data_IF_258055461978
#
_entry.id   IF_258055461978
#
_cell.length_a   1.000
_cell.length_b   1.000
_cell.length_c   1.000
_cell.angle_alpha   90.00
_cell.angle_beta   90.00
_cell.angle_gamma   90.00
#
_symmetry.space_group_name_H-M   'P 1'
#
loop_
_entity.id
_entity.type
_entity.pdbx_description
1 polymer ?
#
# COMPACT_ATOMS: atom_id res chain seq x y z
N UNK A 1 79.44 5.90 -6.73
CA UNK A 1 79.86 5.08 -7.98
C UNK A 1 79.09 5.16 -9.28
N UNK A 2 79.32 5.93 -10.27
CA UNK A 2 79.97 5.35 -11.52
C UNK A 2 79.51 3.91 -11.84
N UNK A 3 79.09 4.17 -13.45
CA UNK A 3 79.81 4.01 -14.55
C UNK A 3 78.81 3.18 -15.72
N UNK A 4 78.46 2.89 -16.36
CA UNK A 4 79.37 3.20 -18.10
C UNK A 4 78.87 3.26 -19.11
N UNK A 5 78.10 3.91 -20.06
CA UNK A 5 77.88 3.69 -21.26
C UNK A 5 78.92 2.89 -21.89
N UNK A 6 78.77 1.78 -22.95
CA UNK A 6 79.21 1.36 -23.89
C UNK A 6 78.37 0.40 -24.87
N UNK A 7 78.31 1.23 -25.95
CA UNK A 7 78.27 1.01 -27.37
C UNK A 7 78.99 -0.45 -28.29
N UNK A 8 78.56 -0.58 -29.31
CA UNK A 8 79.35 -1.21 -29.74
C UNK A 8 78.13 -2.42 -31.08
N UNK A 9 78.67 -2.23 -32.20
CA UNK A 9 78.52 -1.11 -33.45
C UNK A 9 77.64 -2.27 -35.29
N UNK A 10 77.98 -1.49 -35.67
CA UNK A 10 77.02 -1.34 -37.17
C UNK A 10 77.60 -3.02 -37.48
N UNK A 11 76.68 -3.04 -38.96
CA UNK A 11 77.11 -4.03 -40.05
C UNK A 11 76.00 -3.63 -41.45
N UNK A 12 76.17 -2.75 -42.38
CA UNK A 12 76.34 -3.22 -43.48
C UNK A 12 74.46 -3.82 -44.24
N UNK A 13 74.28 -3.13 -45.32
CA UNK A 13 75.01 -2.83 -46.70
C UNK A 13 74.53 -2.20 -47.61
N UNK A 14 75.05 -1.23 -48.33
CA UNK A 14 74.94 -0.17 -49.01
C UNK A 14 76.24 -0.61 -50.43
N UNK A 15 75.51 -0.62 -51.68
CA UNK A 15 76.18 -0.89 -52.86
C UNK A 15 76.14 -0.36 -54.19
N UNK A 16 76.68 0.37 -54.85
CA UNK A 16 76.59 1.78 -55.84
C UNK A 16 76.77 1.23 -57.10
N UNK A 17 77.17 2.22 -58.11
CA UNK A 17 77.95 2.72 -59.33
C UNK A 17 77.06 2.32 -60.70
N UNK A 18 76.94 2.83 -61.62
CA UNK A 18 77.50 3.43 -62.30
C UNK A 18 76.90 3.91 -63.55
N UNK A 19 77.18 5.19 -64.42
CA UNK A 19 78.30 5.57 -65.17
C UNK A 19 78.06 7.13 -65.36
N UNK A 20 78.93 8.26 -65.57
CA UNK A 20 79.09 9.02 -66.14
C UNK A 20 80.58 9.63 -66.28
N UNK A 21 81.14 9.54 -67.46
CA UNK A 21 82.10 10.54 -67.98
C UNK A 21 82.44 10.55 -69.12
N UNK A 22 83.02 11.16 -69.68
CA UNK A 22 84.23 11.72 -70.55
C UNK A 22 83.83 12.35 -72.67
N UNK A 23 83.60 13.66 -72.19
CA UNK A 23 84.73 14.28 -72.62
C UNK A 23 85.75 14.24 -73.92
N UNK A 24 85.73 15.33 -74.98
CA UNK A 24 86.69 16.27 -75.75
C UNK A 24 86.14 15.94 -77.42
N UNK A 25 86.68 17.30 -77.64
CA UNK A 25 87.00 18.25 -79.36
C UNK A 25 85.77 18.60 -80.10
N UNK A 26 85.50 20.12 -79.86
CA UNK A 26 85.16 20.52 -80.73
C UNK A 26 86.29 21.11 -81.95
N UNK A 27 86.51 21.70 -83.08
CA UNK A 27 85.60 22.33 -84.16
C UNK A 27 85.28 21.52 -85.27
N UNK A 28 84.99 22.20 -86.31
CA UNK A 28 84.65 23.08 -87.72
C UNK A 28 84.14 22.40 -88.72
N UNK A 29 82.67 24.03 -89.11
CA UNK A 29 83.07 24.61 -90.46
C UNK A 29 82.36 23.78 -91.29
N UNK A 30 81.06 24.70 -92.10
CA UNK A 30 80.36 24.35 -92.93
C UNK A 30 79.07 23.22 -92.88
N UNK A 31 77.81 23.98 -93.12
CA UNK A 31 77.10 24.88 -93.89
C UNK A 31 75.89 24.08 -94.79
N UNK A 32 74.97 23.83 -94.56
CA UNK A 32 73.93 24.46 -95.41
C UNK A 32 72.23 23.48 -94.63
N UNK A 33 71.45 24.25 -94.55
CA UNK A 33 70.27 24.60 -95.29
C UNK A 33 69.01 24.28 -94.43
N UNK A 34 68.66 24.58 -93.24
CA UNK A 34 67.12 24.90 -93.20
C UNK A 34 66.04 24.40 -92.90
N UNK A 35 65.04 24.50 -91.90
CA UNK A 35 63.47 24.12 -92.14
C UNK A 35 62.81 24.61 -90.49
N UNK A 36 62.54 25.25 -90.29
CA UNK A 36 61.61 25.10 -89.20
C UNK A 36 60.47 24.47 -88.93
N UNK A 37 59.82 23.80 -88.05
CA UNK A 37 58.22 23.80 -87.72
C UNK A 37 58.08 22.75 -86.98
N UNK A 38 57.24 23.16 -86.45
CA UNK A 38 56.15 22.04 -85.39
C UNK A 38 56.70 21.25 -84.47
N UNK A 39 56.23 21.47 -82.66
CA UNK A 39 56.35 20.94 -81.50
C UNK A 39 55.05 20.77 -81.54
N UNK A 40 54.80 19.39 -80.82
CA UNK A 40 53.69 18.77 -80.29
C UNK A 40 53.80 18.19 -79.14
N UNK A 41 53.19 18.61 -78.54
CA UNK A 41 54.16 17.88 -77.07
C UNK A 41 52.62 17.02 -76.24
N UNK A 42 52.76 15.70 -76.67
CA UNK A 42 51.94 14.83 -75.48
C UNK A 42 52.68 14.75 -74.09
N UNK A 43 52.10 15.85 -73.26
CA UNK A 43 51.84 16.14 -72.29
C UNK A 43 50.72 15.05 -71.47
N UNK A 44 50.54 14.48 -70.33
CA UNK A 44 49.75 13.76 -69.79
C UNK A 44 48.39 14.85 -69.57
N UNK A 45 47.19 14.62 -70.40
CA UNK A 45 45.82 15.14 -70.18
C UNK A 45 45.97 15.26 -69.24
N UNK A 46 46.22 16.86 -68.57
CA UNK A 46 45.12 17.67 -67.48
C UNK A 46 44.08 18.43 -67.78
N UNK A 47 42.73 17.38 -67.11
CA UNK A 47 42.00 18.20 -66.94
C UNK A 47 41.69 18.44 -65.36
N UNK A 48 41.33 20.20 -65.86
CA UNK A 48 41.26 21.07 -64.61
C UNK A 48 39.56 21.34 -64.62
N UNK A 49 38.60 20.67 -63.93
CA UNK A 49 37.03 20.73 -63.60
C UNK A 49 36.95 21.51 -62.36
N UNK A 50 35.49 21.94 -62.23
CA UNK A 50 35.41 22.22 -60.73
C UNK A 50 34.14 21.03 -60.56
N UNK A 51 34.11 20.78 -59.47
CA UNK A 51 33.41 19.79 -59.00
C UNK A 51 32.31 20.80 -58.34
N UNK A 52 31.16 21.19 -58.53
CA UNK A 52 29.77 22.28 -57.77
C UNK A 52 29.31 21.06 -57.49
N UNK A 53 28.59 20.83 -55.78
CA UNK A 53 28.01 19.76 -55.55
C UNK A 53 27.08 20.57 -54.52
N UNK A 54 25.97 19.92 -53.96
CA UNK A 54 25.06 20.38 -52.72
C UNK A 54 26.08 20.23 -51.79
N UNK A 55 26.36 21.02 -50.73
CA UNK A 55 26.89 21.37 -49.28
C UNK A 55 25.79 21.16 -48.21
N UNK A 56 25.99 20.11 -47.62
CA UNK A 56 25.42 20.07 -46.36
C UNK A 56 26.07 20.40 -45.10
N UNK A 57 25.74 21.60 -44.22
CA UNK A 57 26.76 21.76 -43.49
C UNK A 57 26.10 21.06 -41.89
N UNK A 58 27.26 20.47 -41.26
CA UNK A 58 26.80 20.02 -40.02
C UNK A 58 27.72 20.60 -38.77
N UNK A 59 26.29 20.99 -38.08
CA UNK A 59 26.42 21.59 -36.92
C UNK A 59 26.33 21.56 -35.71
N UNK A 60 26.89 21.54 -34.34
CA UNK A 60 26.33 20.60 -32.92
C UNK A 60 25.38 22.04 -33.05
N UNK A 61 23.75 21.09 -32.42
CA UNK A 61 22.61 21.86 -31.69
C UNK A 61 23.10 22.12 -30.15
N UNK A 62 24.19 21.33 -29.80
CA UNK A 62 24.10 21.60 -28.37
C UNK A 62 26.04 21.73 -27.84
N UNK A 63 26.18 22.52 -26.88
CA UNK A 63 27.64 22.82 -26.40
C UNK A 63 28.09 21.73 -25.68
N UNK A 64 29.70 21.52 -25.89
CA UNK A 64 30.11 20.41 -25.13
C UNK A 64 31.24 19.82 -25.69
N UNK A 65 32.37 19.31 -25.14
CA UNK A 65 33.73 18.36 -25.59
C UNK A 65 33.12 17.37 -26.65
N UNK A 66 33.95 16.99 -27.74
CA UNK A 66 34.11 16.20 -28.80
C UNK A 66 34.77 14.89 -27.87
N UNK A 67 33.95 13.84 -27.68
CA UNK A 67 34.49 12.72 -27.45
C UNK A 67 35.04 11.96 -28.26
N UNK A 68 34.55 12.03 -29.62
CA UNK A 68 35.25 11.20 -30.79
C UNK A 68 34.49 11.69 -31.98
N UNK A 69 35.33 11.80 -32.98
CA UNK A 69 34.78 11.71 -34.60
C UNK A 69 35.32 10.69 -34.87
N UNK A 70 34.55 9.86 -35.83
CA UNK A 70 34.26 8.58 -36.63
C UNK A 70 34.84 8.78 -37.97
N UNK A 71 34.49 9.63 -38.30
CA UNK A 71 34.89 9.96 -40.00
C UNK A 71 35.78 11.34 -40.53
N UNK A 72 36.75 10.83 -41.52
CA UNK A 72 37.83 11.39 -41.89
C UNK A 72 37.18 12.04 -43.16
N UNK A 73 38.20 13.57 -43.73
CA UNK A 73 37.75 13.92 -44.83
C UNK A 73 37.92 12.91 -46.17
N UNK A 74 37.33 13.10 -46.90
CA UNK A 74 36.88 11.37 -48.02
C UNK A 74 36.23 10.84 -47.97
N UNK A 75 35.65 10.31 -46.37
CA UNK A 75 34.98 9.18 -46.17
C UNK A 75 34.09 9.09 -46.59
N UNK A 76 33.27 8.23 -47.43
CA UNK A 76 31.53 8.09 -47.86
C UNK A 76 30.90 7.64 -46.62
N UNK A 77 29.41 8.61 -46.26
CA UNK A 77 28.43 8.38 -45.17
C UNK A 77 27.39 8.06 -45.56
N UNK A 78 26.16 7.58 -45.37
CA UNK A 78 25.28 7.24 -45.37
C UNK A 78 24.29 7.92 -44.26
N UNK A 79 22.81 8.40 -45.09
CA UNK A 79 22.09 8.56 -43.98
C UNK A 79 21.89 8.24 -42.93
N UNK A 80 21.67 8.96 -41.56
CA UNK A 80 21.59 8.54 -40.39
C UNK A 80 23.37 7.95 -39.82
N UNK A 81 23.78 7.73 -40.42
CA UNK A 81 25.29 7.18 -40.24
C UNK A 81 25.74 8.11 -39.01
N UNK A 82 26.70 7.65 -37.63
CA UNK A 82 27.19 8.71 -36.56
C UNK A 82 28.34 9.27 -37.19
N UNK A 83 28.76 10.71 -36.90
CA UNK A 83 29.58 11.09 -37.63
C UNK A 83 30.88 11.71 -36.21
N UNK A 84 30.02 12.01 -35.08
CA UNK A 84 30.24 12.48 -33.95
C UNK A 84 29.63 12.68 -32.94
N UNK A 85 30.45 12.11 -31.95
CA UNK A 85 29.68 12.07 -30.71
C UNK A 85 30.41 13.13 -29.64
N UNK A 86 29.76 13.61 -28.82
CA UNK A 86 29.87 14.71 -27.63
C UNK A 86 29.99 13.50 -26.38
N UNK A 87 31.05 14.34 -25.44
CA UNK A 87 30.89 14.03 -23.80
C UNK A 87 29.53 13.83 -23.49
N UNK A 88 29.37 12.43 -23.43
CA UNK A 88 27.75 12.32 -22.52
C UNK A 88 27.68 11.49 -21.00
N UNK A 89 29.18 11.75 -20.27
CA UNK A 89 29.21 10.80 -19.17
C UNK A 89 28.30 11.83 -17.47
N UNK A 90 27.71 12.80 -18.06
CA UNK A 90 27.25 13.47 -17.07
C UNK A 90 25.55 13.05 -17.61
N UNK A 91 24.96 13.44 -18.74
CA UNK A 91 23.90 13.02 -19.14
C UNK A 91 23.54 11.16 -18.82
N UNK A 92 24.15 10.68 -19.25
CA UNK A 92 24.03 9.24 -19.03
C UNK A 92 24.10 8.76 -17.36
N UNK A 93 24.61 9.48 -16.38
CA UNK A 93 24.67 9.29 -15.18
C UNK A 93 22.98 10.27 -14.68
N UNK A 94 22.93 11.48 -14.92
CA UNK A 94 21.49 11.83 -14.94
C UNK A 94 20.13 11.22 -15.35
N UNK A 95 20.47 10.05 -16.51
CA UNK A 95 19.61 9.03 -17.13
C UNK A 95 19.65 8.25 -16.11
N UNK A 96 20.62 7.40 -15.49
CA UNK A 96 20.37 6.30 -14.64
C UNK A 96 19.91 6.92 -13.21
N UNK A 97 20.01 7.88 -12.60
CA UNK A 97 18.98 8.65 -12.09
C UNK A 97 17.81 8.88 -12.03
N UNK A 98 17.29 9.67 -13.21
CA UNK A 98 16.05 9.99 -13.91
C UNK A 98 15.21 8.06 -14.17
N UNK A 99 15.81 6.70 -15.06
CA UNK A 99 15.99 5.65 -14.69
C UNK A 99 15.09 5.14 -13.28
N UNK A 100 16.14 5.48 -12.41
CA UNK A 100 15.79 4.93 -11.21
C UNK A 100 14.18 5.74 -10.08
N UNK A 101 14.44 6.76 -11.14
CA UNK A 101 13.34 7.40 -10.18
C UNK A 101 11.84 7.29 -10.66
N UNK A 102 11.71 6.90 -11.84
CA UNK A 102 10.77 5.66 -12.80
C UNK A 102 10.49 4.46 -12.13
N UNK A 103 11.46 4.00 -12.06
CA UNK A 103 11.32 2.68 -11.31
C UNK A 103 10.66 2.77 -9.88
N UNK A 104 11.06 3.72 -9.21
CA UNK A 104 10.33 4.49 -7.50
C UNK A 104 9.09 4.33 -8.27
N UNK A 105 8.81 5.33 -8.64
CA UNK A 105 7.17 5.71 -8.75
C UNK A 105 6.34 4.83 -9.77
N UNK A 106 7.57 3.56 -10.23
CA UNK A 106 6.58 2.68 -10.95
C UNK A 106 5.90 1.79 -9.26
N UNK A 107 7.20 1.47 -8.95
CA UNK A 107 7.01 1.28 -7.61
C UNK A 107 5.93 1.46 -6.23
N UNK A 108 5.77 2.69 -6.62
CA UNK A 108 4.62 3.42 -5.89
C UNK A 108 3.44 3.01 -6.39
N UNK A 109 2.97 3.36 -7.73
CA UNK A 109 1.85 2.79 -8.60
C UNK A 109 1.51 1.56 -7.91
N UNK A 110 2.09 0.56 -8.50
CA UNK A 110 2.19 -0.85 -8.12
C UNK A 110 1.29 -1.37 -6.40
N UNK A 111 2.43 -0.20 -5.24
CA UNK A 111 1.86 -0.35 -4.38
C UNK A 111 0.57 0.14 -3.41
N UNK A 112 0.06 1.46 -4.72
CA UNK A 112 -0.82 1.83 -3.98
C UNK A 112 -2.30 1.32 -4.83
N UNK A 113 -1.86 0.85 -6.12
CA UNK A 113 -3.26 -0.23 -6.76
C UNK A 113 -3.18 -2.01 -6.19
N UNK A 114 -2.17 -1.94 -5.36
CA UNK A 114 -2.06 -3.66 -4.80
C UNK A 114 -3.37 -2.89 -3.49
N UNK A 115 -3.10 -2.49 -2.57
CA UNK A 115 -4.47 -1.90 -1.57
C UNK A 115 -3.42 -2.58 -0.42
N UNK A 116 -4.80 -3.02 0.30
CA UNK A 116 -5.06 -3.79 1.54
C UNK A 116 -3.73 -5.00 1.48
N UNK A 117 -2.95 -5.15 2.24
CA UNK A 117 -2.53 -6.16 2.21
C UNK A 117 -2.87 -7.44 2.94
N UNK A 118 -2.71 -8.47 1.74
CA UNK A 118 -3.39 -9.94 2.88
C UNK A 118 -3.29 -10.34 4.04
N UNK A 119 -2.51 -10.06 4.94
CA UNK A 119 -2.73 -9.88 6.52
C UNK A 119 -3.23 -9.21 7.22
N UNK A 120 -3.72 -7.63 6.70
CA UNK A 120 -4.42 -7.10 6.94
C UNK A 120 -6.04 -7.27 6.94
N UNK A 121 -5.94 -7.76 5.52
CA UNK A 121 -7.41 -7.91 5.62
C UNK A 121 -7.85 -9.93 6.19
N UNK A 122 -7.16 -10.26 6.78
CA UNK A 122 -7.15 -11.78 7.23
C UNK A 122 -7.45 -11.12 8.73
N UNK A 123 -6.45 -10.22 8.81
CA UNK A 123 -6.72 -9.70 10.63
C UNK A 123 -8.40 -9.02 10.94
N UNK A 124 -8.39 -8.09 9.82
CA UNK A 124 -10.27 -7.26 9.85
C UNK A 124 -10.92 -8.53 9.80
N UNK A 125 -10.85 -9.87 8.97
CA UNK A 125 -11.85 -10.90 9.23
C UNK A 125 -11.78 -11.47 10.28
N UNK A 126 -10.39 -11.42 10.57
CA UNK A 126 -10.56 -12.36 12.17
C UNK A 126 -11.20 -11.51 13.32
N UNK A 127 -11.11 -10.32 13.24
CA UNK A 127 -11.91 -9.41 14.30
C UNK A 127 -13.24 -9.19 13.94
N UNK A 128 -13.98 -9.07 12.74
CA UNK A 128 -15.02 -9.39 12.51
C UNK A 128 -15.63 -10.42 12.72
N UNK A 129 -15.01 -11.95 12.61
CA UNK A 129 -15.66 -13.14 13.17
C UNK A 129 -15.18 -13.05 14.75
N UNK A 130 -14.37 -12.38 15.61
CA UNK A 130 -14.49 -11.92 17.12
C UNK A 130 -15.95 -11.31 17.69
N UNK A 131 -15.92 -10.28 16.81
CA UNK A 131 -17.11 -9.09 16.96
C UNK A 131 -18.72 -10.45 17.08
N UNK A 132 -18.77 -10.86 16.01
CA UNK A 132 -19.80 -11.63 16.07
C UNK A 132 -19.81 -12.78 16.50
N UNK A 133 -18.69 -13.67 17.27
CA UNK A 133 -18.56 -14.73 18.65
C UNK A 133 -19.23 -13.78 19.82
N UNK A 134 -19.07 -12.79 20.04
CA UNK A 134 -19.30 -11.79 21.27
C UNK A 134 -20.78 -11.06 20.93
N UNK A 135 -21.37 -10.71 19.97
CA UNK A 135 -22.89 -10.82 19.72
C UNK A 135 -23.53 -11.93 19.78
N UNK A 136 -23.18 -13.31 19.75
CA UNK A 136 -23.67 -14.09 19.79
C UNK A 136 -23.73 -14.65 21.30
N UNK A 137 -22.79 -14.24 21.62
CA UNK A 137 -22.30 -14.89 23.21
C UNK A 137 -23.16 -13.65 23.75
N UNK A 138 -23.58 -12.24 23.85
CA UNK A 138 -24.72 -11.82 24.21
C UNK A 138 -26.14 -11.64 23.89
N UNK A 139 -26.29 -12.28 22.30
CA UNK A 139 -27.69 -12.78 22.07
C UNK A 139 -28.18 -13.59 23.30
N UNK A 140 -27.23 -15.09 23.44
CA UNK A 140 -27.45 -16.10 24.42
C UNK A 140 -27.77 -16.10 25.93
N UNK A 141 -27.06 -14.35 26.26
CA UNK A 141 -27.26 -14.05 27.43
C UNK A 141 -28.67 -13.00 27.56
N UNK A 142 -29.07 -12.48 26.69
CA UNK A 142 -30.68 -11.47 26.27
C UNK A 142 -31.67 -12.91 26.35
N UNK A 143 -31.67 -13.90 25.69
CA UNK A 143 -32.32 -15.50 25.85
C UNK A 143 -32.41 -15.43 26.37
N UNK A 144 -31.40 -16.26 27.97
CA UNK A 144 -31.66 -16.42 29.40
C UNK A 144 -32.20 -15.91 30.29
N UNK A 145 -31.62 -14.19 30.12
CA UNK A 145 -32.55 -13.53 30.99
C UNK A 145 -33.71 -12.97 30.50
N UNK A 146 -34.30 -13.54 29.61
CA UNK A 146 -35.78 -13.38 28.77
C UNK A 146 -36.44 -14.27 29.88
N UNK A 147 -35.98 -15.94 29.30
CA UNK A 147 -36.37 -16.92 29.92
C UNK A 147 -36.04 -17.15 31.27
N UNK A 148 -35.52 -16.09 32.07
CA UNK A 148 -35.83 -16.10 33.66
C UNK A 148 -36.60 -15.01 34.25
N UNK A 149 -37.23 -14.01 33.08
CA UNK A 149 -38.01 -13.31 33.56
C UNK A 149 -39.41 -13.98 32.83
N UNK A 150 -39.62 -14.71 32.10
CA UNK A 150 -40.80 -15.21 31.70
C UNK A 150 -40.95 -16.35 32.82
N UNK A 151 -39.88 -16.98 33.37
CA UNK A 151 -40.31 -18.66 34.17
C UNK A 151 -39.49 -18.29 35.19
N UNK A 152 -39.76 -17.39 36.74
CA UNK A 152 -39.02 -17.05 37.26
C UNK A 152 -39.54 -18.53 38.57
N UNK A 153 -38.54 -19.49 38.36
CA UNK A 153 -38.29 -20.48 38.96
C UNK A 153 -38.09 -20.70 40.72
N UNK A 154 -37.48 -19.62 40.98
CA UNK A 154 -37.04 -19.43 42.32
C UNK A 154 -38.17 -18.80 42.90
N UNK A 155 -38.50 -17.68 42.25
CA UNK A 155 -40.05 -17.27 43.27
C UNK A 155 -41.12 -17.67 42.67
N UNK A 156 -41.41 -18.65 41.54
CA UNK A 156 -42.78 -19.94 41.65
C UNK A 156 -42.41 -21.17 43.21
N UNK A 157 -40.85 -21.28 43.39
CA UNK A 157 -40.72 -22.23 44.63
C UNK A 157 -40.94 -21.52 45.93
N UNK A 158 -40.47 -20.34 46.25
CA UNK A 158 -40.92 -19.24 46.98
C UNK A 158 -42.85 -19.06 47.44
N UNK A 159 -43.21 -19.12 46.26
CA UNK A 159 -44.92 -19.07 46.47
C UNK A 159 -45.14 -20.18 46.83
N UNK A 160 -44.90 -21.38 46.19
CA UNK A 160 -45.67 -22.85 46.62
C UNK A 160 -45.15 -22.94 48.19
N UNK A 161 -44.00 -22.87 48.35
CA UNK A 161 -44.00 -22.62 50.24
C UNK A 161 -44.63 -22.01 50.66
N UNK A 162 -44.97 -20.40 50.41
CA UNK A 162 -45.61 -19.53 51.13
C UNK A 162 -47.00 -20.39 51.25
N UNK A 163 -47.16 -20.57 50.03
CA UNK A 163 -48.69 -21.05 49.96
C UNK A 163 -48.87 -22.25 50.78
N UNK A 164 -48.31 -23.26 51.15
CA UNK A 164 -47.94 -24.00 52.10
C UNK A 164 -48.13 -23.55 53.48
N UNK A 165 -47.23 -22.39 54.05
CA UNK A 165 -47.03 -22.03 55.39
C UNK A 165 -48.46 -21.72 55.52
N UNK A 166 -49.87 -21.27 54.55
CA UNK A 166 -50.85 -20.13 54.75
C UNK A 166 -51.44 -21.62 55.19
N UNK A 167 -51.77 -22.37 54.20
CA UNK A 167 -52.46 -23.34 54.62
C UNK A 167 -52.31 -24.43 55.71
N UNK A 168 -50.64 -24.11 56.70
CA UNK A 168 -50.94 -24.76 58.12
C UNK A 168 -51.32 -24.11 58.76
N UNK A 169 -50.70 -23.06 58.42
CA UNK A 169 -51.83 -21.51 59.56
C UNK A 169 -53.00 -21.90 59.66
N UNK A 170 -53.66 -21.79 58.14
CA UNK A 170 -55.28 -22.08 58.50
C UNK A 170 -55.87 -23.48 58.80
N UNK A 171 -54.99 -24.44 59.11
CA UNK A 171 -55.29 -25.52 60.12
C UNK A 171 -54.96 -25.16 61.13
N UNK A 172 -53.76 -24.65 61.83
CA UNK A 172 -53.71 -24.17 63.16
C UNK A 172 -54.96 -23.57 63.77
N UNK A 173 -55.50 -22.36 62.70
CA UNK A 173 -56.77 -21.76 63.02
C UNK A 173 -57.99 -22.65 63.85
N UNK A 174 -58.14 -23.67 62.61
CA UNK A 174 -59.15 -24.38 62.83
C UNK A 174 -58.94 -25.42 64.16
N UNK A 175 -58.15 -25.47 64.25
CA UNK A 175 -57.33 -26.93 65.66
C UNK A 175 -57.51 -25.62 66.85
N UNK A 176 -57.53 -24.45 66.59
CA UNK A 176 -57.85 -23.62 68.08
C UNK A 176 -59.10 -23.06 68.17
N UNK A 177 -59.38 -22.94 67.62
CA UNK A 177 -61.17 -22.27 67.64
C UNK A 177 -61.61 -23.84 67.93
N UNK A 178 -61.43 -24.94 67.21
CA UNK A 178 -62.14 -26.12 68.04
C UNK A 178 -61.73 -26.50 69.19
N UNK A 179 -60.22 -26.36 69.56
CA UNK A 179 -60.32 -26.20 71.13
C UNK A 179 -60.75 -25.46 72.11
N UNK A 180 -61.03 -24.18 71.54
CA UNK A 180 -61.73 -23.13 72.03
C UNK A 180 -63.32 -23.76 72.40
N UNK A 181 -64.10 -23.99 70.94
CA UNK A 181 -64.73 -24.34 70.91
C UNK A 181 -65.09 -25.79 72.22
N UNK A 182 -64.30 -26.35 72.41
CA UNK A 182 -64.18 -27.58 73.14
C UNK A 182 -64.53 -27.01 74.69
N UNK A 183 -63.49 -26.21 74.90
CA UNK A 183 -63.56 -25.73 76.65
C UNK A 183 -64.59 -24.53 76.82
N UNK A 184 -65.03 -23.80 75.88
CA UNK A 184 -66.36 -23.40 75.35
C UNK A 184 -67.82 -24.05 76.24
N UNK A 185 -67.72 -25.35 75.89
CA UNK A 185 -68.55 -26.41 75.95
C UNK A 185 -68.72 -26.97 77.29
N UNK A 186 -67.64 -27.40 77.99
CA UNK A 186 -66.79 -27.36 79.48
C UNK A 186 -67.53 -26.81 80.45
N UNK A 187 -67.00 -25.17 79.85
CA UNK A 187 -67.51 -24.32 80.85
C UNK A 187 -68.95 -24.06 81.56
N UNK A 188 -69.90 -24.46 80.39
CA UNK A 188 -71.51 -24.30 80.02
C UNK A 188 -71.73 -24.98 80.80
N UNK A 189 -71.21 -26.38 80.88
CA UNK A 189 -71.60 -27.72 81.73
C UNK A 189 -70.85 -28.18 83.12
N UNK A 190 -69.81 -27.26 83.57
CA UNK A 190 -69.15 -27.43 84.55
C UNK A 190 -69.18 -25.80 85.74
N UNK A 191 -69.49 -24.80 84.83
CA UNK A 191 -69.35 -23.96 85.78
C UNK A 191 -70.22 -23.72 87.63
N UNK A 192 -71.70 -24.25 86.82
CA UNK A 192 -72.65 -24.26 88.50
C UNK A 192 -72.85 -25.24 89.17
N UNK A 193 -71.38 -26.32 89.33
CA UNK A 193 -71.25 -27.12 90.17
C UNK A 193 -70.56 -26.32 91.81
N UNK A 194 -70.44 -25.21 91.76
CA UNK A 194 -70.47 -24.38 92.90
C UNK A 194 -68.28 -24.41 92.82
N UNK A 195 -68.33 -23.62 94.44
CA UNK A 195 -66.59 -23.64 94.67
C UNK A 195 -65.65 -22.76 93.78
N UNK A 196 -64.70 -22.82 93.71
CA UNK A 196 -63.38 -22.00 92.80
C UNK A 196 -63.25 -22.52 91.06
N UNK A 197 -64.53 -23.56 90.74
CA UNK A 197 -64.96 -24.20 89.32
C UNK A 197 -64.95 -23.43 88.32
N UNK A 198 -65.74 -22.66 88.54
CA UNK A 198 -66.20 -21.18 87.80
C UNK A 198 -64.99 -20.33 86.95
N UNK A 199 -64.38 -19.75 87.93
CA UNK A 199 -63.13 -19.38 87.79
C UNK A 199 -61.64 -20.31 87.10
N UNK A 200 -61.86 -21.26 87.39
CA UNK A 200 -60.44 -22.19 86.53
C UNK A 200 -60.85 -22.30 85.27
N UNK A 201 -62.27 -22.35 85.12
CA UNK A 201 -62.84 -22.47 83.04
C UNK A 201 -62.83 -21.20 82.75
N UNK A 202 -63.22 -20.20 83.24
CA UNK A 202 -63.35 -18.98 82.52
C UNK A 202 -61.71 -18.34 81.84
N UNK A 203 -60.82 -18.43 83.23
CA UNK A 203 -59.20 -18.68 82.74
C UNK A 203 -58.59 -19.64 81.65
N UNK A 204 -59.29 -21.47 81.51
CA UNK A 204 -58.85 -21.48 80.62
C UNK A 204 -59.93 -21.45 78.95
N UNK A 205 -60.75 -20.59 79.08
CA UNK A 205 -61.73 -19.88 77.80
C UNK A 205 -60.72 -18.84 77.77
N UNK A 206 -60.41 -18.52 78.35
CA UNK A 206 -59.41 -16.70 78.26
C UNK A 206 -57.91 -16.97 77.27
N UNK A 207 -57.39 -18.16 77.86
CA UNK A 207 -56.31 -18.97 77.37
C UNK A 207 -56.18 -19.62 75.90
N UNK A 208 -57.51 -20.59 75.84
CA UNK A 208 -58.01 -20.95 74.26
C UNK A 208 -58.28 -20.08 73.68
N UNK A 209 -59.08 -18.12 73.88
CA UNK A 209 -59.22 -17.18 73.56
C UNK A 209 -58.46 -16.62 72.95
N UNK A 210 -56.96 -16.58 73.28
CA UNK A 210 -56.12 -16.01 73.50
C UNK A 210 -55.08 -17.24 72.40
N UNK A 211 -55.29 -18.54 72.09
CA UNK A 211 -54.26 -19.22 71.74
C UNK A 211 -54.78 -19.23 69.86
N UNK A 212 -56.13 -19.05 70.35
CA UNK A 212 -56.89 -18.85 68.75
C UNK A 212 -56.65 -17.12 67.79
N UNK A 213 -56.50 -16.12 68.91
CA UNK A 213 -56.19 -14.92 68.34
C UNK A 213 -54.60 -15.09 67.89
N UNK A 214 -53.54 -15.90 68.84
CA UNK A 214 -52.65 -16.08 68.13
C UNK A 214 -52.42 -16.95 67.29
N UNK A 215 -53.12 -18.19 66.78
CA UNK A 215 -52.59 -18.38 64.92
C UNK A 215 -53.47 -17.53 64.39
N UNK A 216 -54.59 -17.20 64.77
CA UNK A 216 -55.29 -16.10 63.64
C UNK A 216 -53.96 -14.83 63.11
N UNK A 217 -53.31 -14.59 64.28
CA UNK A 217 -52.33 -13.57 63.97
C UNK A 217 -51.24 -14.21 63.07
N UNK A 218 -51.40 -15.20 63.23
CA UNK A 218 -49.69 -15.98 62.32
C UNK A 218 -50.29 -16.30 61.07
N UNK A 219 -51.71 -16.85 60.60
CA UNK A 219 -52.28 -16.98 59.63
C UNK A 219 -52.23 -15.44 58.75
N UNK A 220 -52.53 -14.54 59.76
CA UNK A 220 -52.66 -13.22 58.95
C UNK A 220 -50.85 -12.92 58.43
N UNK A 221 -50.51 -12.70 58.95
CA UNK A 221 -48.16 -12.63 58.70
C UNK A 221 -48.06 -14.03 57.78
N UNK A 222 -48.71 -14.91 57.30
CA UNK A 222 -48.15 -15.98 56.34
C UNK A 222 -48.78 -15.30 55.27
N UNK A 223 -50.25 -14.79 55.43
CA UNK A 223 -51.11 -14.25 54.35
C UNK A 223 -50.81 -13.03 53.57
N UNK A 224 -49.85 -12.05 54.51
CA UNK A 224 -49.15 -11.04 54.30
C UNK A 224 -48.09 -11.20 53.34
N UNK A 225 -47.09 -11.98 53.46
CA UNK A 225 -45.92 -12.67 53.07
C UNK A 225 -46.39 -12.80 52.06
N UNK A 226 -47.22 -14.25 51.33
CA UNK A 226 -47.95 -14.77 50.32
C UNK A 226 -48.37 -13.53 49.10
N UNK A 227 -48.77 -12.64 49.75
CA UNK A 227 -49.18 -11.00 48.79
C UNK A 227 -48.44 -10.46 48.19
N UNK A 228 -47.43 -10.23 49.35
CA UNK A 228 -46.21 -9.48 48.59
C UNK A 228 -45.09 -10.45 47.64
N UNK A 229 -45.13 -11.84 47.86
CA UNK A 229 -44.33 -12.29 46.72
C UNK A 229 -45.54 -12.15 45.38
N UNK A 230 -46.62 -12.31 45.02
CA UNK A 230 -47.77 -12.21 44.61
C UNK A 230 -47.43 -11.09 43.50
N UNK A 231 -47.22 -9.78 44.94
CA UNK A 231 -46.63 -8.32 44.63
C UNK A 231 -45.70 -8.41 43.37
N UNK A 232 -44.66 -8.97 43.85
CA UNK A 232 -43.11 -9.14 43.23
C UNK A 232 -43.41 -10.15 41.90
N UNK A 233 -44.15 -11.22 41.54
CA UNK A 233 -44.57 -11.55 40.15
C UNK A 233 -45.06 -10.99 39.86
N UNK A 234 -46.05 -10.07 39.91
CA UNK A 234 -46.66 -9.16 39.01
C UNK A 234 -45.82 -7.93 38.24
N UNK A 235 -45.13 -7.56 39.22
CA UNK A 235 -43.91 -6.42 38.32
C UNK A 235 -42.25 -7.12 39.04
N UNK A 236 -41.76 -7.64 38.30
CA UNK A 236 -40.49 -8.23 38.54
C UNK A 236 -39.56 -7.39 38.11
N UNK A 237 -39.36 -6.18 38.61
CA UNK A 237 -38.55 -4.81 38.02
C UNK A 237 -37.12 -5.26 38.39
N UNK A 238 -36.68 -6.10 39.17
CA UNK A 238 -35.40 -6.83 38.60
C UNK A 238 -34.86 -7.53 37.59
N UNK A 239 -36.07 -8.44 37.50
CA UNK A 239 -35.47 -9.28 35.94
C UNK A 239 -35.77 -8.26 34.74
N UNK A 240 -36.61 -7.52 34.60
CA UNK A 240 -37.07 -6.73 33.77
C UNK A 240 -35.62 -6.25 33.69
N UNK A 241 -34.95 -5.01 34.45
CA UNK A 241 -33.93 -4.49 34.53
C UNK A 241 -32.63 -5.65 33.86
N UNK A 242 -32.33 -6.89 34.43
CA UNK A 242 -31.85 -7.46 34.49
C UNK A 242 -32.05 -7.83 32.17
N UNK A 243 -33.05 -8.06 31.95
CA UNK A 243 -33.49 -8.25 30.14
C UNK A 243 -33.00 -6.96 29.57
N UNK A 244 -33.35 -5.68 30.38
CA UNK A 244 -32.65 -4.18 29.53
C UNK A 244 -31.20 -3.93 29.64
N UNK A 245 -30.51 -4.73 30.78
CA UNK A 245 -29.02 -5.02 30.62
C UNK A 245 -28.62 -5.50 30.01
N UNK A 246 -28.73 -6.63 29.43
CA UNK A 246 -28.73 -7.86 28.58
C UNK A 246 -28.95 -7.22 26.86
N UNK A 247 -29.94 -6.18 26.66
CA UNK A 247 -30.05 -5.96 25.41
C UNK A 247 -29.42 -4.85 25.06
N UNK A 248 -29.05 -4.17 26.08
CA UNK A 248 -28.22 -2.98 25.73
C UNK A 248 -26.41 -3.76 25.35
N UNK A 249 -26.31 -5.07 26.08
CA UNK A 249 -25.36 -5.59 25.77
C UNK A 249 -25.00 -6.00 24.43
N UNK A 250 -26.40 -6.45 24.14
CA UNK A 250 -26.39 -7.16 22.75
C UNK A 250 -26.64 -6.35 21.52
N UNK A 251 -27.41 -4.48 21.82
CA UNK A 251 -26.82 -3.76 21.00
C UNK A 251 -25.55 -2.93 20.87
N UNK A 252 -24.95 -3.30 22.16
CA UNK A 252 -23.37 -2.97 22.05
C UNK A 252 -22.14 -3.87 21.13
N UNK A 253 -23.14 -5.06 21.35
CA UNK A 253 -22.18 -5.88 20.50
C UNK A 253 -22.47 -6.42 18.76
N UNK A 254 -23.59 -5.74 18.64
CA UNK A 254 -24.30 -5.65 17.28
C UNK A 254 -23.95 -4.65 16.47
N UNK A 255 -23.42 -3.13 17.16
CA UNK A 255 -22.71 -1.89 16.74
C UNK A 255 -21.14 -2.29 16.28
N UNK A 256 -20.50 -3.27 17.42
CA UNK A 256 -19.22 -3.34 17.30
C UNK A 256 -19.09 -4.49 15.67
N UNK A 257 -19.79 -5.13 15.74
CA UNK A 257 -20.17 -6.10 14.35
C UNK A 257 -19.95 -5.07 13.01
N UNK A 258 -21.37 -4.58 13.04
CA UNK A 258 -20.88 -3.34 12.03
C UNK A 258 -19.89 -2.31 11.66
N UNK A 259 -19.52 -2.22 12.88
CA UNK A 259 -18.14 -1.01 13.19
C UNK A 259 -16.77 -1.81 12.35
N UNK A 260 -16.99 -3.49 12.88
CA UNK A 260 -15.76 -4.45 12.31
C UNK A 260 -15.77 -4.91 10.65
N UNK A 261 -17.36 -4.90 10.61
CA UNK A 261 -17.71 -4.77 9.05
C UNK A 261 -17.61 -3.93 8.13
N UNK A 262 -17.61 -2.69 8.36
CA UNK A 262 -17.26 -1.40 7.50
C UNK A 262 -15.99 -1.04 7.67
N UNK A 263 -14.85 -1.36 8.83
CA UNK A 263 -13.66 -1.62 8.78
C UNK A 263 -13.06 -2.82 7.69
N UNK A 264 -13.22 -3.78 7.34
CA UNK A 264 -13.36 -4.81 6.61
C UNK A 264 -13.36 -4.42 4.89
N UNK A 265 -15.12 -4.01 4.60
CA UNK A 265 -14.98 -3.37 3.65
C UNK A 265 -14.11 -2.01 2.87
N UNK A 266 -14.07 -1.48 4.19
CA UNK A 266 -12.91 -0.31 3.89
C UNK A 266 -11.68 -1.00 3.05
N UNK A 267 -10.86 -2.32 3.88
CA UNK A 267 -9.51 -2.34 2.99
C UNK A 267 -10.06 -3.25 1.85
N UNK A 268 -11.66 -3.74 1.63
CA UNK A 268 -11.88 -4.49 0.35
C UNK A 268 -12.53 -3.77 -0.37
N UNK A 269 -12.60 -2.60 -0.26
CA UNK A 269 -12.85 -1.67 -1.68
C UNK A 269 -11.96 -1.42 -2.75
N UNK A 270 -10.51 -1.03 -1.77
CA UNK A 270 -9.47 -0.96 -2.33
C UNK A 270 -9.22 0.52 -2.50
N UNK A 271 -7.83 1.08 -3.16
CA UNK A 271 -7.57 2.35 -3.47
C UNK A 271 -8.74 2.81 -4.08
N UNK A 272 -8.74 4.39 -3.88
CA UNK A 272 -9.33 5.25 -4.58
C UNK A 272 -8.88 5.76 -6.39
N UNK A 273 -10.05 5.91 -6.70
CA UNK A 273 -9.48 6.49 -8.38
C UNK A 273 -8.61 7.91 -8.22
N UNK A 274 -8.60 8.46 -7.11
CA UNK A 274 -8.08 9.45 -7.07
C UNK A 274 -6.62 9.05 -6.66
N UNK A 275 -6.41 8.51 -5.67
CA UNK A 275 -5.32 7.97 -5.50
C UNK A 275 -4.23 7.20 -6.13
N UNK A 276 -4.85 6.51 -7.26
CA UNK A 276 -4.44 6.18 -8.18
C UNK A 276 -3.93 6.98 -9.54
N UNK A 277 -4.68 7.86 -9.61
CA UNK A 277 -4.76 8.63 -10.95
C UNK A 277 -3.36 9.73 -10.25
N UNK A 278 -3.20 10.07 -9.09
CA UNK A 278 -2.01 10.67 -8.12
C UNK A 278 -0.98 9.86 -8.43
N UNK A 279 -0.33 8.79 -8.00
CA UNK A 279 0.33 7.57 -8.56
C UNK A 279 0.62 7.79 -9.99
N UNK A 280 -0.26 7.50 -10.58
CA UNK A 280 0.07 7.75 -12.22
C UNK A 280 0.50 8.71 -12.94
N UNK A 281 -0.13 10.00 -12.30
CA UNK A 281 0.69 11.57 -12.59
C UNK A 281 2.27 11.26 -11.98
N UNK A 282 2.36 10.71 -10.81
CA UNK A 282 3.62 11.21 -10.54
C UNK A 282 4.70 10.16 -11.75
N UNK A 283 4.58 8.71 -12.14
CA UNK A 283 4.96 8.04 -12.88
C UNK A 283 4.89 9.01 -14.07
N UNK A 284 4.01 9.73 -14.78
CA UNK A 284 4.30 10.32 -16.17
C UNK A 284 4.98 11.32 -15.47
N UNK A 285 5.33 12.23 -14.55
CA UNK A 285 6.37 13.09 -14.61
C UNK A 285 8.04 12.72 -14.63
N UNK A 286 7.91 11.49 -13.99
CA UNK A 286 9.37 10.87 -13.82
C UNK A 286 9.97 10.50 -15.09
N UNK A 287 8.93 10.24 -15.85
CA UNK A 287 9.09 9.47 -17.25
C UNK A 287 9.22 10.39 -18.45
N UNK A 288 8.37 11.44 -18.28
CA UNK A 288 8.91 12.91 -19.12
C UNK A 288 10.10 13.65 -18.52
N UNK A 289 10.30 13.29 -17.25
CA UNK A 289 12.44 14.48 -16.91
C UNK A 289 13.30 12.85 -17.79
N UNK A 290 12.86 11.77 -17.59
CA UNK A 290 13.58 10.50 -18.27
C UNK A 290 14.11 11.34 -20.30
N UNK A 291 12.88 11.27 -20.55
CA UNK A 291 12.51 11.81 -22.10
C UNK A 291 12.61 13.11 -22.23
N UNK A 292 13.50 14.03 -21.26
CA UNK A 292 14.05 15.30 -21.21
C UNK A 292 15.21 14.99 -21.76
N UNK A 293 15.92 14.03 -20.65
CA UNK A 293 17.47 13.59 -21.09
C UNK A 293 18.29 13.00 -22.07
N UNK A 294 16.84 11.87 -22.92
CA UNK A 294 16.80 10.94 -23.36
C UNK A 294 16.52 11.89 -24.69
N UNK A 295 16.16 12.73 -24.89
CA UNK A 295 16.18 13.87 -26.12
C UNK A 295 17.90 15.03 -25.85
N UNK A 296 18.70 15.33 -24.92
CA UNK A 296 19.48 15.78 -24.73
C UNK A 296 20.49 14.78 -24.85
N UNK A 297 20.35 13.49 -25.05
CA UNK A 297 21.59 12.54 -25.42
C UNK A 297 21.53 12.57 -26.49
N UNK A 298 20.19 12.60 -27.19
CA UNK A 298 20.22 12.57 -28.56
C UNK A 298 21.01 13.27 -29.41
N UNK A 299 20.98 14.37 -29.05
CA UNK A 299 21.50 15.77 -29.37
C UNK A 299 22.94 15.73 -29.35
N UNK A 300 23.82 14.59 -28.52
CA UNK A 300 25.40 14.52 -28.75
C UNK A 300 25.65 13.91 -29.25
N UNK A 301 24.85 13.33 -30.46
CA UNK A 301 25.15 12.39 -31.46
C UNK A 301 24.74 13.04 -33.00
N UNK A 302 25.58 13.33 -33.61
CA UNK A 302 25.42 13.93 -34.85
C UNK A 302 25.55 12.85 -36.06
N UNK A 303 24.63 12.82 -36.39
CA UNK A 303 24.30 12.20 -37.74
C UNK A 303 24.05 12.76 -39.18
N UNK A 304 24.82 11.92 -40.20
CA UNK A 304 24.49 12.48 -42.06
C UNK A 304 22.74 12.23 -41.88
N UNK A 305 22.68 13.80 -42.21
CA UNK A 305 21.31 13.73 -42.76
C UNK A 305 21.00 12.95 -44.88
N UNK A 306 22.30 13.54 -45.01
CA UNK A 306 22.50 12.72 -46.48
C UNK A 306 22.83 11.79 -46.51
N UNK A 307 23.50 11.33 -47.87
CA UNK A 307 24.27 10.31 -48.65
C UNK A 307 25.24 10.76 -49.43
N UNK A 308 26.49 10.62 -49.11
CA UNK A 308 27.81 12.02 -49.36
C UNK A 308 28.66 11.68 -48.95
N UNK A 309 29.57 12.60 -49.51
CA UNK A 309 31.48 12.61 -49.48
C UNK A 309 31.45 13.62 -48.26
N UNK A 310 33.04 13.17 -46.96
CA UNK A 310 32.81 14.08 -46.61
C UNK A 310 34.00 15.30 -46.97
N UNK A 311 33.81 16.26 -47.09
CA UNK A 311 34.04 17.30 -48.08
C UNK A 311 35.75 18.37 -47.08
N UNK A 312 34.97 18.62 -45.60
CA UNK A 312 35.93 18.92 -44.92
C UNK A 312 35.68 18.57 -43.46
N UNK A 313 36.74 18.75 -42.62
CA UNK A 313 36.53 18.30 -41.13
C UNK A 313 37.00 19.98 -40.35
N UNK A 314 36.42 20.04 -39.72
CA UNK A 314 37.02 21.59 -38.66
C UNK A 314 36.81 21.10 -37.28
N UNK A 315 37.28 20.01 -36.88
CA UNK A 315 36.96 19.04 -35.47
C UNK A 315 38.33 18.29 -35.38
N UNK A 316 38.49 18.46 -34.17
CA UNK A 316 39.63 17.23 -33.46
C UNK A 316 38.88 16.34 -32.33
N UNK A 317 38.74 15.27 -32.12
CA UNK A 317 38.38 14.71 -30.80
C UNK A 317 39.15 15.61 -29.52
N UNK A 318 38.44 15.65 -28.45
CA UNK A 318 38.80 16.48 -27.38
C UNK A 318 38.89 18.01 -26.99
N UNK A 319 38.52 18.58 -28.41
CA UNK A 319 38.06 20.21 -29.04
C UNK A 319 36.52 20.52 -28.20
N UNK A 320 36.40 21.18 -27.92
CA UNK A 320 34.94 21.77 -27.58
C UNK A 320 33.93 22.72 -29.11
N UNK A 321 32.67 21.86 -29.08
CA UNK A 321 31.94 21.87 -29.64
C UNK A 321 31.07 22.98 -29.48
N UNK A 322 30.98 23.79 -29.90
CA UNK A 322 30.33 25.71 -30.16
C UNK A 322 28.36 25.54 -30.91
N UNK A 323 27.65 25.46 -30.19
CA UNK A 323 26.58 25.26 -30.80
C UNK A 323 26.46 26.19 -32.13
N UNK A 324 25.77 25.95 -33.24
CA UNK A 324 25.82 26.37 -34.43
C UNK A 324 27.50 27.10 -35.51
N UNK A 325 28.03 26.03 -34.90
CA UNK A 325 29.39 26.24 -35.46
C UNK A 325 29.30 25.02 -36.34
N UNK A 326 29.75 25.01 -37.85
CA UNK A 326 30.24 23.99 -38.50
C UNK A 326 31.56 23.14 -37.92
N UNK A 327 31.04 21.55 -37.79
CA UNK A 327 32.07 20.94 -37.40
C UNK A 327 32.44 20.16 -38.69
N UNK A 328 31.39 19.78 -39.97
CA UNK A 328 31.50 18.94 -40.68
C UNK A 328 30.76 19.61 -42.10
N UNK A 329 30.98 19.03 -43.06
CA UNK A 329 30.67 19.58 -44.60
C UNK A 329 30.27 18.26 -45.07
N UNK A 330 29.56 17.87 -45.83
CA UNK A 330 29.22 16.87 -46.57
C UNK A 330 28.74 17.22 -48.29
N UNK A 331 29.23 17.04 -49.11
CA UNK A 331 28.76 17.11 -50.68
C UNK A 331 27.79 15.82 -50.85
N UNK A 332 27.16 16.26 -51.53
CA UNK A 332 26.51 14.79 -52.61
C UNK A 332 26.92 14.60 -53.61
N UNK A 333 27.55 13.92 -54.58
CA UNK A 333 27.92 13.47 -55.92
C UNK A 333 27.40 12.88 -56.78
N UNK A 334 25.99 13.00 -55.77
CA UNK A 334 25.01 12.19 -57.06
C UNK A 334 24.10 13.26 -58.48
#
# INVERSE_FOLDING_TARGET
>A
MKNTLHLLPLATRLSPIVYRLSLICIPALVLLLSGCGGNDADGPITASGFIEGEECLIASEVGGRIAEVLVDEGDEVKIGQVLVRLDDALLETQRREALAAVAVAQADLARVRAGARPAERAAARAALAQAEAQRDGALQALENARRALEHPQELDAQIAEAETQVALAEQEVEMARAELNEVQLKYGVYADQGGDTEQTWSLQVEAAQAALEGAEAQLEGTRRYLNALYAIRATPLTLQAQVHAAEAQYAAAEAAVEAAEAALDELEAGPTSEEVALAQARLHQAQAALALIDAQLAQLTLTSPITGVVTSRSVHAGETATPGVTLLALANLD
#
